data_IF_211732551376
#
_entry.id   IF_211732551376
#
_cell.length_a   1.000
_cell.length_b   1.000
_cell.length_c   1.000
_cell.angle_alpha   90.00
_cell.angle_beta   90.00
_cell.angle_gamma   90.00
#
_symmetry.space_group_name_H-M   'P 1'
#
loop_
_entity.id
_entity.type
_entity.pdbx_description
1 polymer ?
#
# COMPACT_ATOMS: atom_id res chain seq x y z
N UNK A 1 -10.89 -19.89 5.50
CA UNK A 1 -10.46 -19.93 4.41
C UNK A 1 -9.65 -18.71 4.11
N UNK A 2 -8.19 -18.76 3.33
CA UNK A 2 -7.46 -17.18 3.65
C UNK A 2 -8.67 -16.23 2.22
N UNK A 3 -8.29 -14.88 2.39
CA UNK A 3 -8.68 -14.68 1.79
C UNK A 3 -7.49 -13.86 0.72
N UNK A 4 -8.20 -13.32 -0.73
CA UNK A 4 -7.03 -12.84 -1.66
C UNK A 4 -5.88 -12.51 -1.10
N UNK A 5 -5.84 -11.43 -0.24
CA UNK A 5 -5.21 -9.97 -0.07
C UNK A 5 -4.08 -11.07 0.49
N UNK A 6 -4.78 -12.43 1.71
CA UNK A 6 -3.61 -12.80 2.50
C UNK A 6 -2.79 -13.72 1.45
N UNK A 7 -3.32 -14.30 0.88
CA UNK A 7 -3.19 -15.41 -0.59
C UNK A 7 -1.77 -14.71 -1.33
N UNK A 8 -2.10 -13.34 -1.69
CA UNK A 8 -1.37 -12.50 -2.19
C UNK A 8 0.09 -12.26 -1.48
N UNK A 9 -0.01 -12.11 -0.37
CA UNK A 9 0.53 -11.61 0.50
C UNK A 9 1.67 -12.81 0.93
N UNK A 10 1.58 -13.96 1.28
CA UNK A 10 2.20 -15.41 1.05
C UNK A 10 2.48 -15.90 0.19
N UNK A 11 2.31 -15.18 -1.23
CA UNK A 11 3.01 -15.40 -2.36
C UNK A 11 3.98 -14.72 -2.72
N UNK A 12 3.73 -13.66 -2.13
CA UNK A 12 5.26 -12.36 -2.45
C UNK A 12 6.13 -12.62 -1.60
N UNK A 13 5.83 -13.11 -0.33
CA UNK A 13 7.34 -13.63 0.58
C UNK A 13 7.81 -14.74 0.14
N UNK A 14 6.55 -15.98 -0.46
CA UNK A 14 7.82 -17.18 -0.88
C UNK A 14 8.29 -17.13 -2.22
N UNK A 15 8.26 -15.69 -3.15
CA UNK A 15 9.07 -15.78 -4.19
C UNK A 15 9.96 -14.96 -3.47
N UNK A 16 9.79 -13.77 -2.96
CA UNK A 16 11.14 -13.17 -2.50
C UNK A 16 12.15 -13.84 -1.51
N UNK A 17 12.07 -14.62 -1.21
CA UNK A 17 12.53 -15.32 -0.26
C UNK A 17 13.21 -16.17 -1.40
N UNK A 18 12.85 -16.72 -2.57
CA UNK A 18 13.23 -18.24 -3.30
C UNK A 18 14.10 -17.60 -4.00
N UNK A 19 13.71 -16.53 -5.09
CA UNK A 19 14.43 -15.43 -5.65
C UNK A 19 15.04 -14.10 -5.16
N UNK A 20 15.05 -13.68 -3.89
CA UNK A 20 15.27 -11.89 -3.85
C UNK A 20 14.64 -11.51 -4.65
N UNK A 21 14.59 -10.10 -4.02
CA UNK A 21 13.89 -9.24 -4.15
C UNK A 21 13.58 -8.58 -5.66
N UNK A 22 14.90 -8.72 -6.38
CA UNK A 22 15.27 -8.32 -7.82
C UNK A 22 14.65 -9.46 -8.37
N UNK A 23 14.58 -10.48 -8.47
CA UNK A 23 14.17 -11.35 -9.68
C UNK A 23 13.19 -11.70 -9.23
N UNK A 24 12.44 -11.74 -7.65
CA UNK A 24 10.66 -12.04 -7.45
C UNK A 24 9.99 -10.58 -8.21
N UNK A 25 10.63 -9.15 -8.58
CA UNK A 25 10.00 -8.12 -9.09
C UNK A 25 9.84 -8.30 -10.93
N UNK A 26 10.99 -8.74 -11.29
CA UNK A 26 11.15 -9.67 -12.50
C UNK A 26 10.28 -10.49 -13.27
N UNK A 27 10.06 -11.52 -12.02
CA UNK A 27 9.31 -12.53 -12.47
C UNK A 27 7.73 -12.29 -12.24
N UNK A 28 7.55 -11.32 -11.45
CA UNK A 28 5.81 -10.91 -11.37
C UNK A 28 5.70 -9.96 -12.63
N UNK A 29 6.21 -8.86 -13.02
CA UNK A 29 6.67 -8.53 -14.35
C UNK A 29 6.83 -8.93 -15.93
N UNK A 30 7.01 -10.80 -15.43
CA UNK A 30 6.58 -11.37 -16.79
C UNK A 30 5.18 -12.00 -17.07
N UNK A 31 4.09 -11.86 -15.90
CA UNK A 31 2.94 -12.41 -15.67
C UNK A 31 2.34 -11.14 -16.18
N UNK A 32 2.30 -10.01 -16.03
CA UNK A 32 2.00 -8.58 -16.16
C UNK A 32 2.55 -8.09 -17.36
N UNK A 33 1.23 -8.22 -18.29
CA UNK A 33 1.70 -6.70 -19.31
C UNK A 33 1.55 -5.69 -18.46
N UNK A 34 2.44 -5.36 -17.84
CA UNK A 34 1.92 -3.44 -17.79
C UNK A 34 2.20 -2.96 -18.64
N UNK A 35 1.26 -1.98 -19.11
CA UNK A 35 1.33 -1.28 -19.85
C UNK A 35 1.54 0.71 -18.92
N UNK A 36 2.28 1.35 -19.52
CA UNK A 36 2.30 2.43 -18.88
C UNK A 36 4.18 3.01 -18.96
N UNK A 37 4.23 4.09 -19.44
CA UNK A 37 5.24 4.87 -19.17
C UNK A 37 5.80 5.31 -18.38
N UNK A 38 6.29 5.04 -16.35
CA UNK A 38 6.03 5.39 -15.23
C UNK A 38 6.88 6.40 -15.53
N UNK A 39 8.22 6.50 -16.66
CA UNK A 39 8.83 8.00 -16.34
C UNK A 39 8.19 9.05 -17.08
N UNK A 40 7.58 9.07 -17.99
CA UNK A 40 6.68 9.60 -18.34
C UNK A 40 5.67 10.07 -17.20
N UNK A 41 4.64 9.42 -17.27
CA UNK A 41 3.12 9.51 -16.28
C UNK A 41 3.18 9.44 -14.83
N UNK A 42 4.50 9.74 -13.86
CA UNK A 42 4.99 9.73 -12.52
C UNK A 42 4.12 11.30 -12.12
N UNK A 43 4.87 11.91 -13.23
CA UNK A 43 4.29 13.83 -12.66
C UNK A 43 2.96 13.94 -12.64
N UNK A 44 2.01 13.16 -13.56
CA UNK A 44 0.26 13.37 -13.08
C UNK A 44 0.13 13.03 -11.79
N UNK A 45 0.58 11.95 -10.79
CA UNK A 45 -0.10 11.76 -9.82
C UNK A 45 1.15 11.98 -8.24
N UNK A 46 2.43 12.43 -8.50
CA UNK A 46 3.40 11.42 -7.88
C UNK A 46 4.25 13.29 -7.76
N UNK A 47 3.87 14.04 -6.55
CA UNK A 47 4.61 15.55 -6.60
C UNK A 47 6.10 14.97 -6.45
N UNK A 48 6.83 15.59 -7.18
CA UNK A 48 8.33 16.06 -7.41
C UNK A 48 9.08 16.09 -6.08
N UNK A 49 8.59 17.05 -5.36
CA UNK A 49 9.19 17.37 -3.78
C UNK A 49 8.67 16.20 -2.53
N UNK A 50 10.10 16.13 -2.17
CA UNK A 50 9.81 14.69 -0.92
C UNK A 50 9.06 15.62 0.10
N UNK A 51 9.27 16.70 0.24
CA UNK A 51 8.62 17.27 1.83
C UNK A 51 6.91 17.15 1.15
N UNK A 52 6.45 17.43 0.11
CA UNK A 52 4.93 16.93 0.35
C UNK A 52 4.44 15.38 0.22
N UNK A 53 5.74 14.47 -0.35
CA UNK A 53 5.22 13.17 -0.15
C UNK A 53 5.33 13.13 1.08
N UNK A 54 6.28 13.36 2.10
CA UNK A 54 6.67 13.02 3.64
C UNK A 54 5.39 13.73 4.42
N UNK A 55 4.65 14.92 3.92
CA UNK A 55 3.68 15.55 4.89
C UNK A 55 2.19 14.87 4.30
N UNK A 56 2.12 14.50 3.20
CA UNK A 56 1.32 13.40 2.40
C UNK A 56 0.63 12.05 3.21
N UNK A 57 1.88 11.37 3.89
CA UNK A 57 1.98 9.87 4.77
C UNK A 57 1.62 10.42 6.49
N UNK A 58 2.57 11.69 6.59
CA UNK A 58 1.92 11.91 8.07
C UNK A 58 0.56 12.56 8.27
N UNK A 59 0.28 12.97 7.36
CA UNK A 59 -1.11 13.83 7.22
C UNK A 59 -2.33 11.90 7.20
N UNK A 60 -2.39 11.27 5.99
CA UNK A 60 -3.06 10.25 6.29
C UNK A 60 -2.66 9.41 7.60
N UNK A 61 -1.34 9.22 8.34
CA UNK A 61 -0.92 8.62 9.31
C UNK A 61 -2.17 8.86 10.89
N UNK A 62 -2.41 10.42 10.59
CA UNK A 62 -2.99 11.56 11.83
C UNK A 62 -4.40 11.09 11.25
N UNK A 63 -5.04 11.08 10.28
CA UNK A 63 -6.28 10.81 9.79
C UNK A 63 -7.05 8.94 9.94
N UNK A 64 -6.12 8.58 9.51
CA UNK A 64 -6.20 7.04 10.32
C UNK A 64 -6.03 6.83 12.07
N UNK A 65 -5.25 7.49 13.02
CA UNK A 65 -5.07 7.90 14.42
C UNK A 65 -6.96 8.85 14.59
N UNK A 66 -7.53 9.56 14.07
CA UNK A 66 -8.57 10.46 14.75
C UNK A 66 -9.72 9.35 14.37
N UNK A 67 -9.71 8.80 12.59
CA UNK A 67 -10.91 7.83 12.92
C UNK A 67 -10.87 6.44 13.69
N UNK A 68 -9.64 5.97 14.02
CA UNK A 68 -9.79 4.85 15.01
C UNK A 68 -10.27 5.45 16.39
N UNK A 69 -10.11 6.66 16.82
CA UNK A 69 -10.81 7.24 18.33
C UNK A 69 -12.27 8.21 17.77
N UNK A 70 -12.49 8.52 16.96
CA UNK A 70 -14.08 8.58 16.55
C UNK A 70 -14.92 7.30 16.79
N UNK A 71 -14.38 6.35 16.01
CA UNK A 71 -15.07 5.33 16.16
C UNK A 71 -15.17 4.58 17.10
N UNK A 72 -13.90 4.96 18.26
CA UNK A 72 -14.02 4.45 19.81
C UNK A 72 -14.43 4.74 20.52
N UNK A 73 -15.34 6.04 20.73
CA UNK A 73 -16.40 7.12 21.32
C UNK A 73 -17.69 6.98 20.90
N UNK A 74 -18.15 6.54 19.56
CA UNK A 74 -19.37 6.05 19.12
C UNK A 74 -19.62 4.88 19.82
N UNK A 75 -18.86 3.86 20.28
CA UNK A 75 -19.04 2.36 20.30
C UNK A 75 -19.39 2.68 22.17
N UNK A 76 -18.84 3.53 22.94
CA UNK A 76 -18.56 3.95 23.84
C UNK A 76 -20.59 4.46 23.84
N UNK A 77 -20.98 5.19 23.43
CA UNK A 77 -22.16 6.21 24.08
C UNK A 77 -23.30 5.11 23.37
N UNK A 78 -22.93 4.31 22.18
CA UNK A 78 -24.37 2.78 21.93
C UNK A 78 -24.53 2.33 23.02
N UNK A 79 -23.63 2.14 24.37
CA UNK A 79 -23.67 1.12 24.83
C UNK A 79 -24.61 1.56 26.75
N UNK A 80 -25.15 2.49 26.54
CA UNK A 80 -25.67 3.59 27.31
C UNK A 80 -27.59 3.12 26.61
#
# INVERSE_FOLDING_TARGET
>A
MKTISEVRKEGIQALTKTLGPVDMARFIQSFETGSGDYTKERHEWLPENLDEIKNGLMERQKNVKRRSKSNHTRDREKRI
#
